data_IF_707632738191
#
_entry.id   IF_707632738191
#
_cell.length_a   1.000
_cell.length_b   1.000
_cell.length_c   1.000
_cell.angle_alpha   90.00
_cell.angle_beta   90.00
_cell.angle_gamma   90.00
#
_symmetry.space_group_name_H-M   'P 1'
#
loop_
_entity.id
_entity.type
_entity.pdbx_description
1 polymer ?
#
# COMPACT_ATOMS: atom_id res chain seq x y z
N UNK A 1 7.48 18.85 -15.61
CA UNK A 1 7.15 17.29 -14.74
C UNK A 1 8.30 16.43 -15.18
N UNK A 2 9.32 15.90 -14.52
CA UNK A 2 10.01 15.20 -14.97
C UNK A 2 8.86 13.67 -15.14
N UNK A 3 9.72 12.69 -15.95
CA UNK A 3 9.49 11.58 -16.26
C UNK A 3 9.44 10.78 -14.87
N UNK A 4 10.43 10.88 -13.99
CA UNK A 4 10.27 10.37 -12.44
C UNK A 4 8.91 10.52 -11.39
N UNK A 5 8.91 12.38 -11.44
CA UNK A 5 7.93 12.82 -10.86
C UNK A 5 6.14 12.04 -11.03
N UNK A 6 6.45 12.12 -12.18
CA UNK A 6 5.36 11.77 -13.30
C UNK A 6 4.48 10.21 -13.26
N UNK A 7 5.74 9.35 -12.76
CA UNK A 7 5.88 8.43 -12.66
C UNK A 7 4.99 7.89 -11.13
N UNK A 8 5.84 8.16 -10.04
CA UNK A 8 5.11 8.04 -8.85
C UNK A 8 4.17 8.60 -8.29
N UNK A 9 3.96 10.04 -8.97
CA UNK A 9 2.40 10.36 -8.44
C UNK A 9 1.13 9.85 -9.44
N UNK A 10 2.00 9.33 -11.04
CA UNK A 10 0.79 8.08 -11.53
C UNK A 10 0.83 7.25 -10.50
N UNK A 11 1.49 6.59 -9.91
CA UNK A 11 0.86 4.93 -8.95
C UNK A 11 -0.22 5.39 -7.90
N UNK A 12 0.53 6.36 -7.59
CA UNK A 12 -0.39 7.10 -6.10
C UNK A 12 -1.42 7.64 -6.40
N UNK A 13 -1.65 8.29 -7.67
CA UNK A 13 -3.20 9.01 -8.04
C UNK A 13 -3.68 7.32 -8.27
N UNK A 14 -3.00 6.58 -9.16
CA UNK A 14 -4.04 5.31 -10.03
C UNK A 14 -4.12 4.62 -8.54
N UNK A 15 -3.47 4.63 -7.20
CA UNK A 15 -3.93 3.74 -6.43
C UNK A 15 -5.35 4.14 -5.64
N UNK A 16 -5.32 5.82 -5.07
CA UNK A 16 -6.36 6.39 -4.67
C UNK A 16 -7.57 6.38 -6.28
N UNK A 17 -7.30 6.71 -7.23
CA UNK A 17 -8.47 6.60 -7.85
C UNK A 17 -8.88 5.05 -7.79
N UNK A 18 -8.65 4.14 -7.57
CA UNK A 18 -9.04 2.63 -7.41
C UNK A 18 -9.74 2.51 -5.86
N UNK A 19 -9.30 2.87 -5.04
CA UNK A 19 -9.69 2.41 -3.89
C UNK A 19 -10.95 2.01 -3.48
N UNK A 20 -12.02 2.92 -3.94
CA UNK A 20 -13.47 2.57 -3.77
C UNK A 20 -14.08 1.32 -4.17
N UNK A 21 -13.15 0.52 -4.72
CA UNK A 21 -13.73 -0.54 -6.04
C UNK A 21 -12.50 -1.63 -5.81
N UNK A 22 -11.44 -1.50 -4.72
CA UNK A 22 -10.33 -2.22 -4.56
C UNK A 22 -11.12 -3.58 -4.23
N UNK A 23 -10.66 -4.62 -4.71
CA UNK A 23 -11.18 -6.57 -4.39
C UNK A 23 -12.67 -6.27 -5.15
N UNK A 24 -13.19 -5.54 -5.76
CA UNK A 24 -14.36 -5.78 -6.81
C UNK A 24 -14.41 -6.94 -7.75
N UNK A 25 -14.35 -7.83 -7.57
CA UNK A 25 -14.35 -8.90 -8.72
C UNK A 25 -14.91 -8.95 -9.80
N UNK A 26 -16.20 -8.24 -9.31
CA UNK A 26 -17.61 -8.28 -10.10
C UNK A 26 -17.65 -7.77 -11.47
N UNK A 27 -18.01 -8.20 -12.69
CA UNK A 27 -17.69 -7.53 -13.53
C UNK A 27 -19.33 -7.24 -14.05
N UNK A 28 -20.07 -7.45 -13.95
CA UNK A 28 -21.54 -6.74 -13.88
C UNK A 28 -22.24 -5.85 -12.76
N UNK A 29 -21.63 -6.02 -11.53
CA UNK A 29 -21.62 -5.34 -10.85
C UNK A 29 -20.56 -3.79 -10.73
N UNK A 30 -19.69 -3.96 -11.40
CA UNK A 30 -18.71 -2.62 -12.14
C UNK A 30 -19.56 -2.24 -13.01
N UNK A 31 -20.35 -3.05 -13.71
CA UNK A 31 -20.67 -2.32 -15.25
C UNK A 31 -21.91 -1.34 -15.11
N UNK A 32 -23.18 -1.96 -13.74
CA UNK A 32 -23.95 -1.49 -13.24
C UNK A 32 -23.53 0.26 -12.22
N UNK A 33 -22.47 -0.15 -11.38
CA UNK A 33 -21.58 1.07 -11.00
C UNK A 33 -21.11 2.09 -12.17
N UNK A 34 -20.37 1.23 -13.21
CA UNK A 34 -20.50 2.48 -14.47
C UNK A 34 -21.13 3.29 -14.81
N UNK A 35 -22.43 2.46 -14.93
CA UNK A 35 -23.81 3.65 -15.34
C UNK A 35 -24.14 4.56 -14.41
N UNK A 36 -23.70 4.50 -13.81
CA UNK A 36 -24.27 5.59 -12.36
C UNK A 36 -23.22 6.23 -12.15
N UNK A 37 -22.00 6.78 -12.75
CA UNK A 37 -20.75 7.47 -12.64
C UNK A 37 -19.39 6.95 -12.92
N UNK A 38 -18.73 7.42 -12.76
CA UNK A 38 -16.84 7.01 -12.77
C UNK A 38 -17.03 6.00 -11.90
N UNK A 39 -15.69 5.18 -12.49
CA UNK A 39 -15.37 4.16 -11.65
C UNK A 39 -14.10 4.78 -10.27
N UNK A 40 -13.58 5.68 -11.09
CA UNK A 40 -12.27 6.37 -10.33
C UNK A 40 -13.04 6.84 -9.21
N UNK A 41 -12.19 7.60 -8.36
CA UNK A 41 -12.43 8.42 -7.19
C UNK A 41 -13.16 7.91 -6.52
N UNK A 42 -14.20 6.92 -6.40
CA UNK A 42 -15.38 6.56 -5.68
C UNK A 42 -15.13 6.61 -4.18
N UNK A 43 -15.69 6.86 -3.17
CA UNK A 43 -15.38 6.31 -2.00
C UNK A 43 -15.47 5.19 -1.50
N UNK A 44 -15.51 4.38 -0.38
CA UNK A 44 -15.65 3.02 -0.50
C UNK A 44 -16.51 3.59 0.21
N UNK A 45 -17.44 2.08 -0.37
CA UNK A 45 -19.03 1.83 -0.07
C UNK A 45 -19.27 0.27 0.03
N UNK A 46 -19.39 -0.23 1.61
CA UNK A 46 -19.93 -1.99 1.50
C UNK A 46 -20.83 -2.21 0.57
N UNK A 47 -21.85 -1.46 0.19
CA UNK A 47 -23.35 -1.92 -0.15
C UNK A 47 -23.20 -2.16 -2.07
N UNK A 48 -21.64 -1.62 -2.61
CA UNK A 48 -20.95 -1.85 -3.56
C UNK A 48 -20.90 -3.44 -3.69
N UNK A 49 -20.13 -4.09 -2.34
CA UNK A 49 -19.98 -5.37 -2.65
C UNK A 49 -20.96 -6.28 -1.97
N UNK A 50 -22.04 -5.99 -1.31
CA UNK A 50 -23.11 -6.86 -1.39
C UNK A 50 -23.63 -7.78 -1.99
N UNK A 51 -23.81 -9.17 -2.09
CA UNK A 51 -23.96 -10.04 -2.84
C UNK A 51 -23.04 -9.80 -4.08
N UNK A 52 -22.06 -9.51 -3.87
CA UNK A 52 -20.89 -9.52 -5.36
C UNK A 52 -20.04 -9.78 -5.24
N UNK A 53 -18.97 -10.83 -5.90
CA UNK A 53 -17.76 -11.06 -6.15
C UNK A 53 -16.59 -9.95 -5.69
N UNK A 54 -16.28 -10.02 -4.36
CA UNK A 54 -15.06 -9.55 -3.79
C UNK A 54 -15.57 -8.91 -2.45
N UNK A 55 -14.13 -8.47 -1.85
CA UNK A 55 -13.90 -8.14 -0.28
C UNK A 55 -13.77 -6.65 0.04
N UNK A 56 -14.72 -6.58 1.11
CA UNK A 56 -14.66 -4.73 1.24
C UNK A 56 -13.54 -4.38 2.33
N UNK A 57 -12.34 -3.99 1.81
CA UNK A 57 -11.59 -3.81 2.80
C UNK A 57 -11.12 -2.52 3.11
N UNK A 58 -11.61 -1.20 2.60
CA UNK A 58 -11.44 -0.15 3.00
C UNK A 58 -12.42 0.71 4.12
N UNK A 59 -12.81 0.10 4.82
CA UNK A 59 -13.89 0.97 5.93
C UNK A 59 -13.49 2.02 6.65
N UNK A 60 -13.81 3.31 6.60
CA UNK A 60 -12.99 4.51 6.85
C UNK A 60 -12.47 5.15 6.25
N UNK A 61 -12.17 5.06 5.04
CA UNK A 61 -11.28 5.33 4.14
C UNK A 61 -12.04 5.96 2.99
N UNK A 62 -11.74 7.24 2.54
CA UNK A 62 -12.18 8.48 2.10
C UNK A 62 -11.59 8.33 0.34
N UNK A 63 -12.40 9.32 -0.19
CA UNK A 63 -11.89 9.36 -1.62
C UNK A 63 -10.69 10.79 -1.31
N UNK A 64 -9.60 10.17 -2.21
CA UNK A 64 -8.37 10.17 -2.66
C UNK A 64 -7.53 9.84 -1.59
N UNK A 65 -8.14 9.04 -0.30
CA UNK A 65 -7.40 8.12 0.34
C UNK A 65 -6.18 7.33 -0.25
N UNK A 66 -4.94 6.64 -0.33
CA UNK A 66 -4.00 5.84 -0.21
C UNK A 66 -4.81 4.34 0.43
N UNK A 67 -4.67 3.58 -0.54
CA UNK A 67 -4.67 2.14 -0.02
C UNK A 67 -3.46 1.27 0.87
N UNK A 68 -3.13 0.58 1.32
CA UNK A 68 -2.34 -0.48 2.00
C UNK A 68 -0.70 -0.23 1.18
N UNK A 69 -1.21 -0.20 -0.26
CA UNK A 69 0.10 -0.90 -0.93
C UNK A 69 0.30 0.57 -1.70
N UNK A 70 -0.18 1.44 -1.90
CA UNK A 70 0.22 3.03 -2.01
C UNK A 70 0.91 3.89 -0.71
N UNK A 71 0.55 3.40 0.52
CA UNK A 71 1.09 3.73 1.72
C UNK A 71 2.30 3.23 1.75
N UNK A 72 2.58 2.04 1.40
CA UNK A 72 3.95 1.87 1.59
C UNK A 72 4.78 1.91 0.75
N UNK A 73 4.69 2.32 -0.67
CA UNK A 73 5.09 3.05 -1.68
C UNK A 73 5.22 4.40 -1.22
N UNK A 74 4.58 4.97 -0.52
CA UNK A 74 4.92 6.78 -0.45
C UNK A 74 6.04 6.59 0.88
N UNK A 75 5.67 5.33 2.19
CA UNK A 75 6.32 5.02 3.30
C UNK A 75 8.05 4.82 2.32
N UNK A 76 8.14 4.02 1.43
CA UNK A 76 9.88 3.63 0.64
C UNK A 76 10.07 5.18 -0.02
N UNK A 77 8.92 6.11 -0.82
CA UNK A 77 9.60 7.40 -0.88
C UNK A 77 9.93 7.84 -0.14
N UNK A 78 9.59 8.45 0.67
CA UNK A 78 9.77 8.86 1.65
C UNK A 78 11.62 8.35 2.61
N UNK A 79 11.55 7.40 3.17
CA UNK A 79 12.61 6.64 3.51
C UNK A 79 13.90 6.72 2.19
N UNK A 80 13.54 7.36 1.13
CA UNK A 80 15.01 7.07 0.32
C UNK A 80 14.85 8.64 -0.03
N UNK A 81 13.82 9.39 -0.21
CA UNK A 81 14.49 10.90 0.45
C UNK A 81 15.10 11.38 1.17
N UNK A 82 14.79 10.70 2.56
CA UNK A 82 15.77 11.14 3.66
C UNK A 82 16.78 10.70 3.90
N UNK A 83 17.35 9.46 2.90
CA UNK A 83 18.55 8.74 2.87
C UNK A 83 19.51 8.96 1.67
N UNK A 84 18.87 9.77 0.74
CA UNK A 84 19.40 10.78 -0.22
C UNK A 84 19.32 9.67 -1.35
N UNK A 85 18.78 8.52 -1.49
CA UNK A 85 18.70 7.47 -2.59
C UNK A 85 19.32 6.44 -2.03
N UNK A 86 19.61 6.72 -0.78
CA UNK A 86 20.43 5.15 -0.17
C UNK A 86 19.22 4.10 0.77
N UNK A 87 19.22 2.94 0.08
CA UNK A 87 18.41 1.97 1.27
C UNK A 87 19.15 1.50 2.21
N UNK A 88 18.40 2.43 3.62
CA UNK A 88 19.08 1.81 4.72
C UNK A 88 17.78 0.66 5.71
N UNK A 89 18.52 -0.38 5.10
CA UNK A 89 17.72 -1.22 5.40
C UNK A 89 16.95 -1.51 6.99
N UNK A 90 18.04 -1.19 7.92
CA UNK A 90 17.59 -1.27 9.21
C UNK A 90 16.32 -0.08 9.91
N UNK A 91 17.26 0.85 9.00
CA UNK A 91 16.15 2.20 9.59
C UNK A 91 14.73 1.95 8.52
N UNK A 92 14.65 1.44 7.53
CA UNK A 92 13.25 1.16 6.84
C UNK A 92 12.42 0.40 7.75
N UNK A 93 13.37 -0.84 8.21
CA UNK A 93 12.29 -1.70 9.09
C UNK A 93 11.91 -1.45 10.50
N UNK A 94 12.52 -0.33 11.03
CA UNK A 94 11.85 0.07 12.19
C UNK A 94 10.91 1.52 11.19
N UNK A 95 11.08 2.47 10.46
CA UNK A 95 10.03 2.80 9.93
C UNK A 95 8.78 2.13 9.58
N UNK A 96 9.30 1.11 9.16
CA UNK A 96 7.72 0.07 8.64
C UNK A 96 7.11 -0.48 9.90
N UNK A 97 7.73 -0.64 10.97
CA UNK A 97 7.34 -1.44 12.25
C UNK A 97 6.49 -0.23 12.77
N UNK A 98 7.09 1.14 12.73
CA UNK A 98 5.97 2.09 13.21
C UNK A 98 4.86 3.02 12.62
N UNK A 99 4.88 1.90 11.14
CA UNK A 99 3.95 2.59 10.41
C UNK A 99 2.64 1.34 10.38
N UNK A 100 3.16 -0.03 10.78
CA UNK A 100 2.34 -0.85 10.17
C UNK A 100 2.35 -1.73 11.53
N UNK A 101 3.21 -1.76 12.33
CA UNK A 101 3.00 -2.17 13.81
C UNK A 101 2.21 -1.99 14.66
N UNK A 102 1.86 -2.49 16.12
CA UNK A 102 0.76 -2.13 17.18
C UNK A 102 1.42 -0.74 17.79
N UNK A 103 0.15 0.13 17.39
CA UNK A 103 0.10 1.35 17.94
C UNK A 103 0.33 2.54 16.11
N UNK A 104 0.83 2.02 15.26
CA UNK A 104 1.45 2.35 14.11
C UNK A 104 0.44 3.15 13.76
N UNK A 105 0.71 4.57 12.97
CA UNK A 105 0.14 5.43 12.11
C UNK A 105 -1.20 5.02 11.35
N UNK A 106 -0.48 3.87 10.58
CA UNK A 106 -1.97 3.42 9.64
C UNK A 106 -2.53 2.93 10.11
N UNK A 107 -4.23 2.85 9.14
CA UNK A 107 -5.56 2.34 10.28
C UNK A 107 -6.08 2.11 8.89
N UNK A 108 -6.21 0.82 9.00
CA UNK A 108 -6.96 -0.33 7.77
C UNK A 108 -6.37 -1.26 7.50
N UNK A 109 -6.35 -2.20 6.37
CA UNK A 109 -6.25 -3.25 5.95
C UNK A 109 -5.15 -3.26 5.77
N UNK A 110 -4.65 -4.14 6.30
CA UNK A 110 -3.13 -4.56 5.63
C UNK A 110 -3.01 -6.02 5.65
N UNK A 111 -2.09 -6.42 4.35
CA UNK A 111 -2.13 -7.86 3.59
C UNK A 111 -1.42 -8.68 4.63
N UNK A 112 -1.44 -9.89 4.22
CA UNK A 112 -0.98 -11.31 4.96
C UNK A 112 0.37 -11.01 5.11
N UNK A 113 1.08 -10.50 4.25
CA UNK A 113 2.68 -10.81 3.89
C UNK A 113 3.21 -9.33 4.89
N UNK A 114 2.41 -8.64 5.18
CA UNK A 114 2.92 -7.33 5.97
C UNK A 114 2.92 -7.58 7.53
N UNK A 115 1.91 -8.03 7.72
CA UNK A 115 1.63 -8.70 9.02
C UNK A 115 2.35 -9.27 9.37
N UNK A 116 2.76 -10.90 8.60
CA UNK A 116 3.95 -11.42 8.61
C UNK A 116 5.33 -11.04 9.15
N UNK A 117 5.80 -9.85 7.79
CA UNK A 117 6.63 -9.09 8.17
C UNK A 117 7.10 -8.57 10.03
N UNK A 118 5.50 -7.64 10.27
CA UNK A 118 5.75 -6.66 11.61
C UNK A 118 5.95 -7.91 12.14
N UNK A 119 5.19 -9.32 12.48
CA UNK A 119 5.19 -10.12 13.44
C UNK A 119 6.78 -10.88 13.57
N UNK A 120 7.43 -10.81 12.37
CA UNK A 120 8.48 -11.47 12.22
C UNK A 120 9.79 -10.14 13.34
N UNK A 121 9.69 -8.67 13.17
CA UNK A 121 10.31 -7.36 13.58
C UNK A 121 10.01 -7.69 14.75
N UNK A 122 8.65 -8.33 15.48
CA UNK A 122 8.26 -7.94 17.04
C UNK A 122 8.87 -9.26 17.93
N UNK A 123 9.17 -10.41 17.01
CA UNK A 123 10.29 -11.30 17.10
C UNK A 123 11.37 -10.62 18.06
N UNK A 124 12.14 -9.58 17.55
CA UNK A 124 13.29 -9.58 17.99
C UNK A 124 13.81 -7.94 19.43
N UNK A 125 14.41 -8.35 19.97
CA UNK A 125 13.89 -7.44 21.22
C UNK A 125 14.75 -5.74 20.90
N UNK A 126 15.71 -6.09 19.78
CA UNK A 126 16.14 -4.79 19.39
C UNK A 126 16.56 -4.77 17.66
N UNK A 127 15.96 -3.64 17.08
CA UNK A 127 16.68 -2.95 15.44
C UNK A 127 18.16 -3.63 15.31
N UNK A 128 19.01 -3.65 15.97
CA UNK A 128 20.52 -4.82 15.43
C UNK A 128 20.36 -5.96 15.19
N UNK A 129 19.02 -6.74 16.12
CA UNK A 129 18.74 -8.18 15.43
C UNK A 129 18.19 -8.12 14.70
N UNK A 130 17.42 -7.41 13.75
CA UNK A 130 16.77 -7.70 12.31
C UNK A 130 17.30 -8.12 11.49
N UNK A 131 16.70 -9.95 10.91
CA UNK A 131 17.09 -10.22 10.39
C UNK A 131 17.16 -9.65 8.87
N UNK A 132 18.29 -9.83 8.02
CA UNK A 132 18.71 -9.18 6.43
C UNK A 132 17.37 -9.19 5.58
N UNK A 133 16.60 -10.36 5.34
CA UNK A 133 15.64 -10.48 4.97
C UNK A 133 14.41 -11.02 5.94
N UNK A 134 13.68 -9.62 6.17
CA UNK A 134 12.57 -9.23 6.99
C UNK A 134 11.02 -10.08 6.70
N UNK A 135 11.05 -9.65 5.29
CA UNK A 135 9.70 -9.96 4.50
C UNK A 135 9.33 -11.23 4.10
N UNK A 136 8.38 -11.47 4.53
CA UNK A 136 7.23 -12.61 4.04
C UNK A 136 7.87 -13.27 2.77
N UNK A 137 7.81 -14.80 2.94
CA UNK A 137 7.71 -15.31 1.40
C UNK A 137 6.39 -15.03 0.72
N UNK A 138 6.22 -14.65 -0.14
CA UNK A 138 4.98 -14.31 -0.76
C UNK A 138 4.99 -14.12 -2.14
N UNK A 139 4.07 -14.62 -3.51
CA UNK A 139 4.36 -14.56 -4.79
C UNK A 139 3.10 -13.43 -4.77
N UNK A 140 2.59 -12.78 -4.36
CA UNK A 140 1.24 -11.97 -4.97
C UNK A 140 2.43 -10.51 -5.08
N UNK A 141 1.73 -9.88 -5.97
CA UNK A 141 1.74 -8.41 -6.53
C UNK A 141 2.22 -7.62 -5.41
N UNK A 142 1.98 -7.43 -4.08
CA UNK A 142 2.48 -6.30 -2.94
C UNK A 142 3.98 -6.75 -3.23
N UNK A 143 4.66 -7.55 -3.49
CA UNK A 143 6.17 -7.51 -3.82
C UNK A 143 6.52 -6.01 -4.22
N UNK A 144 5.83 -6.16 -5.54
CA UNK A 144 6.17 -4.74 -6.49
C UNK A 144 5.70 -3.29 -6.02
N UNK A 145 4.96 -3.41 -5.06
CA UNK A 145 4.26 -1.98 -4.84
C UNK A 145 5.32 -0.51 -4.54
N UNK A 146 6.92 -0.74 -3.78
CA UNK A 146 7.90 -0.08 -3.67
C UNK A 146 8.28 -0.11 -4.83
N UNK A 147 8.70 -0.79 -5.67
CA UNK A 147 9.47 -0.86 -7.30
C UNK A 147 9.09 0.87 -8.09
N UNK A 148 7.99 1.66 -7.70
CA UNK A 148 7.93 3.11 -8.56
C UNK A 148 8.63 3.55 -7.00
N UNK A 149 8.64 3.94 -6.14
CA UNK A 149 9.37 4.58 -4.94
C UNK A 149 11.07 4.32 -5.66
N UNK A 150 11.48 3.07 -5.63
CA UNK A 150 12.69 2.85 -5.65
C UNK A 150 13.27 3.39 -7.03
N UNK A 151 12.57 3.12 -8.56
CA UNK A 151 12.84 3.82 -9.73
C UNK A 151 13.23 4.97 -9.86
N UNK A 152 12.14 5.83 -9.25
CA UNK A 152 12.65 7.33 -9.18
C UNK A 152 13.81 8.04 -8.30
N UNK A 153 13.80 7.36 -7.53
CA UNK A 153 14.85 7.64 -6.45
C UNK A 153 16.73 7.26 -7.01
N UNK A 154 16.49 6.42 -8.03
CA UNK A 154 17.81 6.24 -8.69
C UNK A 154 18.71 7.36 -9.84
N UNK A 155 19.40 7.57 -9.61
CA UNK A 155 19.99 9.09 -9.85
C UNK A 155 20.45 8.40 -11.56
#
# INVERSE_FOLDING_TARGET
MTPRLAAILGALTADAATLGLHWLYDAERLKNLQQQGPLTFRAPDPESYHGAMGYFAHAGKQVGDLSFYGESSRLMLAHLAKTGGNFARQAFQQEWLAAFGPGGHWVGYADRPTRLTVVRLLSYAKPEDYPAISGADDDQLPALECIPAIVVSQS
#
